data_IF_159973737204
#
_entry.id   IF_159973737204
#
_cell.length_a   1.000
_cell.length_b   1.000
_cell.length_c   1.000
_cell.angle_alpha   90.00
_cell.angle_beta   90.00
_cell.angle_gamma   90.00
#
_symmetry.space_group_name_H-M   'P 1'
#
loop_
_entity.id
_entity.type
_entity.pdbx_description
1 polymer ?
#
# COMPACT_ATOMS: atom_id res chain seq x y z
N UNK A 1 -22.51 -1.49 -9.31
CA UNK A 1 -21.78 -1.26 -7.88
C UNK A 1 -20.81 -2.23 -7.35
N UNK A 2 -20.34 -2.21 -7.24
CA UNK A 2 -19.33 -3.59 -6.58
C UNK A 2 -19.89 -4.04 -5.35
N UNK A 3 -20.16 -4.96 -5.00
CA UNK A 3 -20.71 -5.22 -3.67
C UNK A 3 -19.87 -5.67 -2.43
N UNK A 4 -19.04 -4.45 -2.18
CA UNK A 4 -17.41 -4.65 -1.45
C UNK A 4 -17.92 -5.85 -0.23
N UNK A 5 -17.04 -6.81 0.57
CA UNK A 5 -16.61 -7.47 0.98
C UNK A 5 -16.99 -6.74 2.66
N UNK A 6 -17.59 -7.12 3.62
CA UNK A 6 -18.08 -6.11 4.82
C UNK A 6 -17.80 -6.82 5.90
N UNK A 7 -17.01 -7.41 6.98
CA UNK A 7 -17.18 -8.40 8.26
C UNK A 7 -18.53 -7.27 9.17
N UNK A 8 -19.07 -8.38 9.65
CA UNK A 8 -20.75 -8.17 10.58
C UNK A 8 -20.30 -7.64 11.74
N UNK A 9 -20.75 -6.59 12.60
CA UNK A 9 -20.24 -6.33 14.03
C UNK A 9 -20.72 -7.16 14.93
N UNK A 10 -21.67 -8.32 14.56
CA UNK A 10 -22.14 -9.21 15.73
C UNK A 10 -20.65 -10.15 15.35
N UNK A 11 -19.94 -10.55 14.11
CA UNK A 11 -18.48 -11.22 14.12
C UNK A 11 -17.48 -10.26 15.01
N UNK A 12 -17.31 -8.94 14.76
CA UNK A 12 -16.42 -8.25 15.69
C UNK A 12 -16.54 -8.56 16.75
N UNK A 13 -18.18 -8.53 17.26
CA UNK A 13 -18.09 -8.44 19.04
C UNK A 13 -18.06 -10.13 19.52
N UNK A 14 -18.07 -10.80 19.07
CA UNK A 14 -17.94 -12.35 19.09
C UNK A 14 -16.29 -12.31 19.37
N UNK A 15 -15.48 -11.85 18.23
CA UNK A 15 -13.88 -12.02 18.73
C UNK A 15 -13.73 -11.25 19.46
N UNK A 16 -14.16 -9.77 20.10
CA UNK A 16 -13.92 -9.11 21.14
C UNK A 16 -13.92 -9.73 22.68
N UNK A 17 -15.05 -10.59 22.22
CA UNK A 17 -15.73 -10.95 23.56
C UNK A 17 -14.49 -12.56 23.75
N UNK A 18 -14.01 -13.09 23.15
CA UNK A 18 -13.49 -14.47 22.90
C UNK A 18 -11.43 -14.51 22.58
N UNK A 19 -11.03 -13.57 22.56
CA UNK A 19 -9.99 -13.18 21.84
C UNK A 19 -8.93 -11.63 22.47
N UNK A 20 -8.37 -12.26 23.74
CA UNK A 20 -7.53 -10.48 24.19
C UNK A 20 -6.30 -10.34 23.20
N UNK A 21 -5.90 -9.36 22.83
CA UNK A 21 -4.79 -8.67 22.66
C UNK A 21 -3.72 -9.07 23.12
N UNK A 22 -2.54 -10.06 23.31
CA UNK A 22 -1.23 -9.38 24.54
C UNK A 22 -0.78 -8.12 23.83
N UNK A 23 -1.19 -7.14 24.23
CA UNK A 23 0.03 -5.85 23.77
C UNK A 23 0.77 -5.99 24.82
N UNK A 24 1.91 -5.63 24.59
CA UNK A 24 3.19 -5.34 25.52
C UNK A 24 2.85 -3.98 25.83
N UNK A 25 4.06 -3.12 26.61
CA UNK A 25 3.81 -1.87 26.94
C UNK A 25 4.20 -0.89 26.23
N UNK A 26 4.95 -1.17 25.53
CA UNK A 26 5.24 -0.59 24.21
C UNK A 26 4.24 -0.28 23.05
N UNK A 27 4.01 -1.60 22.97
CA UNK A 27 3.11 -1.94 21.57
C UNK A 27 2.16 -1.27 21.30
N UNK A 28 1.01 -1.04 22.82
CA UNK A 28 -0.24 -0.22 22.42
C UNK A 28 0.34 1.25 22.14
N UNK A 29 0.92 1.98 23.09
CA UNK A 29 1.27 3.12 23.26
C UNK A 29 2.38 3.59 21.17
N UNK A 30 3.02 2.61 20.72
CA UNK A 30 3.33 2.54 19.47
C UNK A 30 1.75 2.92 18.45
N UNK A 31 1.19 1.55 18.56
CA UNK A 31 0.09 1.62 17.45
C UNK A 31 -0.82 2.19 17.69
N UNK A 32 -1.21 3.02 19.12
CA UNK A 32 -2.06 4.75 19.57
C UNK A 32 -1.38 5.53 18.75
N UNK A 33 -0.08 6.08 18.86
CA UNK A 33 0.54 7.24 18.23
C UNK A 33 0.66 7.10 16.90
N UNK A 34 0.84 5.91 15.69
CA UNK A 34 1.84 6.23 14.83
C UNK A 34 0.56 5.76 14.00
N UNK A 35 -0.02 4.85 14.19
CA UNK A 35 -1.02 3.48 13.02
C UNK A 35 -2.55 3.96 13.39
N UNK A 36 -3.13 4.04 14.38
CA UNK A 36 -4.55 4.83 14.77
C UNK A 36 -4.65 5.65 14.10
N UNK A 37 -5.72 5.82 12.96
CA UNK A 37 -5.85 7.34 12.42
C UNK A 37 -7.10 7.79 13.10
N UNK A 38 -7.32 8.81 12.85
CA UNK A 38 -8.16 10.02 13.43
C UNK A 38 -8.95 10.09 13.13
N UNK A 39 -10.67 9.75 13.95
CA UNK A 39 -12.13 9.32 13.27
C UNK A 39 -12.59 11.18 13.46
N UNK A 40 -12.85 11.81 12.50
CA UNK A 40 -13.03 12.83 13.13
C UNK A 40 -14.82 12.83 13.60
N UNK A 41 -16.23 12.08 12.97
CA UNK A 41 -17.06 12.00 13.02
C UNK A 41 -17.06 11.28 14.43
N UNK A 42 -16.15 10.37 14.71
CA UNK A 42 -16.27 10.04 16.79
C UNK A 42 -15.25 10.70 17.33
N UNK A 43 -14.68 12.13 16.44
CA UNK A 43 -13.71 12.96 17.64
C UNK A 43 -12.67 11.88 18.57
N UNK A 44 -11.78 10.90 17.90
CA UNK A 44 -10.81 10.41 18.59
C UNK A 44 -10.25 9.55 17.78
N UNK A 45 -9.12 8.59 17.94
CA UNK A 45 -8.54 7.89 17.13
C UNK A 45 -9.04 6.42 16.84
N UNK A 46 -9.13 5.84 16.26
CA UNK A 46 -9.11 4.52 15.80
C UNK A 46 -9.16 3.60 17.27
N UNK A 47 -10.06 2.80 17.63
CA UNK A 47 -9.73 1.31 18.69
C UNK A 47 -9.21 0.52 17.29
N UNK A 48 -8.38 -0.73 17.99
CA UNK A 48 -7.73 -1.81 17.61
C UNK A 48 -8.76 -2.61 16.97
N UNK A 49 -9.84 -2.71 16.76
CA UNK A 49 -11.04 -3.35 16.24
C UNK A 49 -11.03 -2.90 15.45
N UNK A 50 -11.44 -1.33 14.85
CA UNK A 50 -11.39 -0.62 14.23
C UNK A 50 -10.27 -0.69 13.17
N UNK A 51 -9.24 -0.53 13.33
CA UNK A 51 -7.90 -0.76 12.61
C UNK A 51 -8.16 -1.95 11.92
N UNK A 52 -8.10 -3.04 12.60
CA UNK A 52 -8.20 -4.30 11.86
C UNK A 52 -9.28 -4.30 11.25
N UNK A 53 -10.57 -4.06 10.93
CA UNK A 53 -11.51 -4.52 10.33
C UNK A 53 -11.00 -3.38 9.22
N UNK A 54 -10.68 -2.04 8.98
CA UNK A 54 -10.83 -1.38 8.19
C UNK A 54 -9.44 -2.17 7.08
N UNK A 55 -8.31 -2.68 7.73
CA UNK A 55 -7.14 -3.54 7.20
C UNK A 55 -7.09 -4.31 6.11
N UNK A 56 -8.27 -5.17 7.34
CA UNK A 56 -8.55 -6.54 6.21
C UNK A 56 -9.50 -6.42 5.22
N UNK A 57 -10.89 -5.43 5.40
CA UNK A 57 -11.31 -5.18 4.33
C UNK A 57 -10.90 -4.10 3.22
N UNK A 58 -10.17 -3.49 3.56
CA UNK A 58 -9.34 -2.64 2.67
C UNK A 58 -8.42 -3.90 1.60
N UNK A 59 -7.75 -4.75 1.85
CA UNK A 59 -7.26 -5.80 1.60
C UNK A 59 -8.02 -6.81 0.98
N UNK A 60 -8.81 -7.34 1.29
CA UNK A 60 -9.83 -8.40 0.46
C UNK A 60 -10.21 -7.51 -1.19
N UNK A 61 -11.12 -6.64 -0.19
CA UNK A 61 -11.58 -5.66 -1.54
C UNK A 61 -10.90 -5.08 -2.70
N UNK A 62 -9.20 -5.51 -2.78
CA UNK A 62 -8.65 -5.41 -3.82
C UNK A 62 -8.38 -6.81 -5.04
N UNK A 63 -9.37 -7.54 -4.49
CA UNK A 63 -9.44 -9.10 -5.21
C UNK A 63 -10.05 -8.61 -6.46
N UNK A 64 -8.92 -8.46 -7.99
CA UNK A 64 -9.59 -8.44 -9.06
C UNK A 64 -11.15 -8.92 -9.51
N UNK A 65 -11.22 -10.08 -8.53
CA UNK A 65 -12.55 -11.20 -9.19
C UNK A 65 -13.57 -10.46 -8.56
N UNK A 66 -13.50 -9.43 -7.59
CA UNK A 66 -14.91 -8.82 -7.05
C UNK A 66 -14.74 -7.51 -8.23
N UNK A 67 -14.80 -7.34 -8.89
CA UNK A 67 -14.66 -6.19 -9.76
C UNK A 67 -15.65 -6.92 -11.68
N UNK A 68 -15.98 -8.27 -11.56
CA UNK A 68 -16.68 -9.08 -12.54
C UNK A 68 -17.67 -9.59 -12.30
N UNK A 69 -18.48 -9.20 -11.34
CA UNK A 69 -20.13 -9.54 -11.31
C UNK A 69 -20.01 -11.15 -10.45
N UNK A 70 -19.05 -10.84 -8.90
CA UNK A 70 -18.57 -12.32 -8.36
C UNK A 70 -19.57 -13.16 -7.99
N UNK A 71 -19.28 -14.62 -8.10
CA UNK A 71 -20.38 -15.61 -7.79
C UNK A 71 -20.60 -15.38 -5.98
N UNK A 72 -22.01 -16.15 -6.02
CA UNK A 72 -21.93 -16.30 -4.40
C UNK A 72 -21.09 -16.70 -3.44
N UNK A 73 -20.63 -17.84 -3.82
CA UNK A 73 -19.05 -18.86 -3.84
C UNK A 73 -17.95 -17.86 -3.58
N UNK A 74 -17.29 -17.33 -4.22
CA UNK A 74 -16.60 -16.54 -4.43
C UNK A 74 -16.32 -15.08 -2.83
N UNK A 75 -17.75 -14.80 -2.72
CA UNK A 75 -18.06 -14.35 -1.80
C UNK A 75 -18.39 -14.55 -0.44
N UNK A 76 -18.30 -15.61 -0.15
CA UNK A 76 -18.55 -16.72 0.98
C UNK A 76 -16.84 -16.91 1.21
N UNK A 77 -16.58 -17.43 -0.09
CA UNK A 77 -14.99 -17.76 0.28
C UNK A 77 -14.06 -16.55 0.87
N UNK A 78 -13.98 -15.18 0.16
CA UNK A 78 -13.50 -13.99 0.61
C UNK A 78 -13.84 -13.70 2.01
N UNK A 79 -15.15 -13.75 2.09
CA UNK A 79 -15.58 -13.51 3.48
C UNK A 79 -15.10 -14.67 4.46
N UNK A 80 -15.27 -15.59 4.32
CA UNK A 80 -14.18 -16.60 5.36
C UNK A 80 -12.81 -16.15 5.82
N UNK A 81 -11.99 -15.95 4.55
CA UNK A 81 -10.75 -15.22 4.95
C UNK A 81 -10.63 -14.11 5.44
N UNK A 82 -11.64 -13.15 5.29
CA UNK A 82 -11.31 -12.05 5.62
C UNK A 82 -11.57 -11.91 7.43
N UNK A 83 -12.16 -13.20 7.61
CA UNK A 83 -12.67 -13.44 9.27
C UNK A 83 -11.58 -14.14 10.01
N UNK A 84 -10.61 -14.99 9.15
CA UNK A 84 -10.03 -16.22 9.51
C UNK A 84 -8.88 -14.45 9.93
N UNK A 85 -8.04 -13.86 8.68
CA UNK A 85 -7.03 -13.03 8.98
C UNK A 85 -7.88 -11.82 9.94
N UNK A 86 -9.00 -11.74 10.31
CA UNK A 86 -9.29 -10.50 11.24
C UNK A 86 -9.13 -10.99 12.79
N UNK A 87 -9.18 -12.40 12.70
CA UNK A 87 -8.92 -12.95 13.91
C UNK A 87 -7.21 -13.20 14.07
N UNK A 88 -6.79 -13.14 13.71
CA UNK A 88 -5.06 -13.84 13.17
C UNK A 88 -4.76 -12.29 13.89
N UNK A 89 -5.42 -11.21 13.16
CA UNK A 89 -4.27 -9.95 13.16
C UNK A 89 -5.41 -9.19 14.61
N UNK A 90 -5.96 -9.38 14.92
CA UNK A 90 -6.76 -8.82 16.20
C UNK A 90 -6.50 -9.53 17.08
N UNK A 91 -6.07 -10.50 17.39
CA UNK A 91 -5.04 -11.66 18.68
C UNK A 91 -3.77 -11.44 18.76
N UNK A 92 -3.02 -10.67 17.53
CA UNK A 92 -1.41 -10.52 17.47
C UNK A 92 -0.64 -11.67 17.07
N UNK A 93 -1.91 -12.08 16.20
CA UNK A 93 -0.98 -14.07 15.88
C UNK A 93 0.22 -13.80 14.75
N UNK A 94 -0.35 -12.52 14.25
CA UNK A 94 0.54 -12.14 13.05
C UNK A 94 0.13 -10.78 12.91
N UNK A 95 0.57 -9.66 12.11
CA UNK A 95 0.67 -8.24 12.00
C UNK A 95 1.38 -7.97 10.50
N UNK A 96 0.52 -7.32 10.28
CA UNK A 96 0.64 -6.47 8.92
C UNK A 96 1.56 -5.99 9.08
N UNK A 97 2.68 -5.31 7.96
CA UNK A 97 3.66 -3.97 8.03
C UNK A 97 3.24 -3.06 8.36
N UNK A 98 3.66 -1.96 9.13
CA UNK A 98 2.98 -0.50 9.68
C UNK A 98 2.38 0.53 8.87
N UNK A 99 2.97 0.69 7.27
CA UNK A 99 2.47 1.04 6.17
C UNK A 99 1.14 0.60 6.04
N UNK A 100 0.96 -0.71 6.08
CA UNK A 100 0.02 -1.81 5.83
C UNK A 100 -1.29 -1.32 6.87
N UNK A 101 -1.25 -0.99 8.12
CA UNK A 101 -1.93 -0.71 9.04
C UNK A 101 -2.18 1.07 8.99
N UNK A 102 -1.56 1.28 8.43
CA UNK A 102 -1.56 2.93 8.21
C UNK A 102 -2.33 3.41 6.85
N UNK A 103 -2.25 2.75 5.86
CA UNK A 103 -3.05 3.03 4.35
C UNK A 103 -4.00 1.88 4.04
N UNK A 104 -3.97 0.76 4.15
CA UNK A 104 -4.89 -0.27 3.87
C UNK A 104 -6.26 0.25 4.05
N UNK A 105 -7.33 0.16 3.27
CA UNK A 105 -9.09 0.50 3.38
C UNK A 105 -8.92 2.29 3.46
N UNK A 106 -7.84 3.03 3.18
CA UNK A 106 -8.25 4.45 3.08
C UNK A 106 -8.29 4.87 1.35
N UNK A 107 -8.68 5.94 1.02
CA UNK A 107 -8.56 6.63 -0.20
C UNK A 107 -7.30 6.87 -1.11
N UNK A 108 -6.71 6.87 0.30
CA UNK A 108 -4.97 7.00 -0.40
C UNK A 108 -4.47 5.69 -0.69
N UNK A 109 -4.79 4.65 -0.02
CA UNK A 109 -4.69 3.10 -0.64
C UNK A 109 -5.56 2.93 -1.81
N UNK A 110 -6.44 2.98 -2.37
CA UNK A 110 -7.55 3.18 -3.74
C UNK A 110 -6.65 3.97 -4.86
N UNK A 111 -5.87 4.73 -4.62
CA UNK A 111 -5.52 6.15 -5.55
C UNK A 111 -3.61 6.07 -5.60
N UNK A 112 -3.18 5.26 -5.09
CA UNK A 112 -1.56 5.15 -5.13
C UNK A 112 -1.46 3.54 -4.50
N UNK A 113 -1.95 2.72 -5.01
CA UNK A 113 -1.78 1.34 -4.63
C UNK A 113 -0.24 0.65 -4.35
N UNK A 114 0.12 0.90 -5.17
CA UNK A 114 1.79 0.71 -5.10
C UNK A 114 2.52 1.51 -3.98
N UNK A 115 1.55 2.30 -3.44
CA UNK A 115 2.39 2.69 -1.92
C UNK A 115 2.55 2.17 -0.83
N UNK A 116 1.71 0.88 -1.07
CA UNK A 116 1.67 -0.15 0.23
C UNK A 116 3.11 -1.04 0.06
N UNK A 117 4.00 -1.14 -0.70
CA UNK A 117 5.25 -0.93 -0.99
C UNK A 117 6.20 -0.12 -0.18
N UNK A 118 7.08 -0.44 0.80
CA UNK A 118 8.10 0.26 1.45
C UNK A 118 9.22 0.63 0.79
N UNK A 119 9.88 -0.44 0.06
CA UNK A 119 11.10 -0.25 -0.31
C UNK A 119 10.92 -0.88 -1.70
N UNK A 120 11.82 0.08 -2.69
CA UNK A 120 11.99 -0.33 -3.81
C UNK A 120 13.41 -0.70 -4.29
N UNK A 121 13.75 -0.90 -5.43
CA UNK A 121 15.00 -0.78 -6.13
C UNK A 121 15.03 -0.61 -7.86
N UNK A 122 15.76 0.32 -8.21
CA UNK A 122 16.24 0.80 -9.13
C UNK A 122 17.42 1.23 -9.66
N UNK A 123 17.97 0.05 -10.83
CA UNK A 123 18.87 0.53 -11.95
C UNK A 123 18.78 1.61 -12.35
N UNK A 124 19.96 2.63 -12.45
CA UNK A 124 19.88 3.41 -12.88
C UNK A 124 20.92 3.29 -14.10
N UNK A 125 20.54 2.97 -15.57
CA UNK A 125 21.09 2.56 -16.58
C UNK A 125 19.34 3.64 -17.53
N UNK A 126 19.85 3.77 -18.40
CA UNK A 126 19.45 4.05 -20.15
C UNK A 126 18.29 2.88 -20.14
N UNK A 127 17.05 3.04 -20.19
CA UNK A 127 16.06 2.07 -20.65
C UNK A 127 15.69 2.33 -21.93
N UNK A 128 15.57 1.08 -22.95
CA UNK A 128 14.45 1.07 -24.27
C UNK A 128 13.48 1.15 -23.88
N UNK A 129 12.68 1.86 -24.28
CA UNK A 129 10.86 2.08 -24.01
C UNK A 129 10.55 1.20 -25.31
N UNK A 130 10.31 0.10 -24.96
CA UNK A 130 9.67 -0.51 -25.92
C UNK A 130 8.40 -1.94 -25.58
N UNK A 131 9.15 -2.67 -24.58
CA UNK A 131 8.23 -3.81 -23.96
C UNK A 131 7.81 -3.62 -22.58
N UNK A 132 7.91 -2.48 -21.70
CA UNK A 132 7.38 -2.53 -20.31
C UNK A 132 5.91 -1.63 -20.35
N UNK A 133 4.77 -2.67 -20.13
CA UNK A 133 3.24 -2.34 -20.16
C UNK A 133 3.58 -0.99 -18.62
N UNK A 134 4.41 -0.65 -18.57
CA UNK A 134 4.03 0.56 -17.03
C UNK A 134 4.82 1.84 -17.12
N UNK A 135 4.24 2.31 -18.68
CA UNK A 135 4.88 3.90 -19.31
C UNK A 135 4.13 4.78 -18.77
N UNK A 136 4.60 5.79 -17.94
CA UNK A 136 3.01 6.76 -17.68
C UNK A 136 3.06 7.43 -19.39
N UNK A 137 1.41 7.72 -19.23
CA UNK A 137 1.04 7.81 -20.20
C UNK A 137 1.32 9.45 -20.80
N UNK A 138 1.61 10.11 -19.85
CA UNK A 138 2.28 11.57 -19.84
C UNK A 138 3.76 11.93 -20.75
N UNK A 139 4.58 10.28 -20.54
CA UNK A 139 6.08 10.75 -21.34
C UNK A 139 6.19 10.59 -22.67
N UNK A 140 5.37 10.15 -23.34
CA UNK A 140 5.21 10.01 -24.74
C UNK A 140 5.98 8.78 -25.52
N UNK A 141 5.88 8.90 -26.83
CA UNK A 141 6.94 7.36 -27.59
C UNK A 141 8.20 8.21 -27.92
N UNK A 142 9.06 8.39 -26.32
CA UNK A 142 10.10 8.84 -26.67
C UNK A 142 11.33 7.70 -26.55
N UNK A 143 12.08 6.97 -27.41
CA UNK A 143 13.00 6.13 -28.03
C UNK A 143 14.20 5.73 -26.55
N UNK A 144 14.30 6.60 -25.97
CA UNK A 144 15.44 6.58 -24.57
C UNK A 144 15.10 7.76 -23.73
N UNK A 145 14.40 7.16 -22.42
CA UNK A 145 14.22 7.89 -21.53
C UNK A 145 15.40 8.06 -20.44
N UNK A 146 16.16 8.59 -20.50
CA UNK A 146 17.79 8.71 -19.50
C UNK A 146 16.58 9.23 -17.95
N UNK A 147 15.56 9.91 -18.09
CA UNK A 147 15.35 10.17 -16.70
C UNK A 147 14.28 8.91 -16.52
N UNK A 148 14.13 7.84 -16.68
CA UNK A 148 12.69 7.42 -16.15
C UNK A 148 13.49 6.72 -14.90
N UNK A 149 14.73 6.39 -14.99
CA UNK A 149 14.96 6.00 -13.32
C UNK A 149 14.78 6.76 -12.23
N UNK A 150 15.10 8.15 -12.80
CA UNK A 150 14.71 9.38 -11.55
C UNK A 150 13.63 9.84 -11.27
N UNK A 151 12.48 9.70 -12.69
CA UNK A 151 11.02 9.84 -12.57
C UNK A 151 10.41 8.83 -11.21
N UNK A 152 10.83 7.27 -11.70
CA UNK A 152 10.46 6.47 -10.78
C UNK A 152 10.88 6.68 -9.29
N UNK A 153 12.15 7.31 -9.25
CA UNK A 153 12.59 7.53 -7.73
C UNK A 153 12.12 8.84 -7.16
N UNK A 154 11.73 9.54 -7.90
CA UNK A 154 10.95 10.70 -7.55
C UNK A 154 9.77 10.43 -6.23
N UNK A 155 9.30 9.42 -7.96
CA UNK A 155 7.52 9.29 -7.65
C UNK A 155 7.14 8.70 -6.37
N UNK A 156 8.64 7.41 -6.34
CA UNK A 156 7.92 6.52 -5.42
C UNK A 156 8.62 7.03 -3.72
N UNK A 157 9.33 7.70 -4.11
CA UNK A 157 9.91 9.07 -3.11
C UNK A 157 8.68 10.05 -2.64
N UNK A 158 7.69 10.28 -3.16
CA UNK A 158 7.22 11.38 -3.36
C UNK A 158 5.63 10.69 -2.34
N UNK A 159 5.63 9.33 -2.52
CA UNK A 159 4.62 8.21 -2.39
C UNK A 159 4.88 7.90 -0.54
N UNK A 160 6.34 8.39 -0.28
CA UNK A 160 6.52 8.02 1.04
C UNK A 160 7.86 6.96 1.02
N UNK A 161 7.97 5.77 0.31
CA UNK A 161 8.34 5.19 -0.28
C UNK A 161 10.26 5.25 0.01
N UNK A 162 10.95 4.09 0.72
CA UNK A 162 12.03 4.24 0.43
C UNK A 162 12.79 3.60 -1.23
N UNK A 163 13.33 4.16 -1.67
CA UNK A 163 14.02 4.05 -2.63
C UNK A 163 15.84 3.64 -3.26
N UNK A 164 16.31 2.10 -3.00
CA UNK A 164 17.46 2.36 -3.25
C UNK A 164 17.70 2.04 -4.54
N UNK A 165 19.40 2.66 -4.91
CA UNK A 165 19.79 2.65 -6.64
C UNK A 165 21.30 2.08 -6.67
N UNK A 166 21.53 1.78 -7.67
CA UNK A 166 22.72 1.18 -7.67
C UNK A 166 23.65 2.34 -8.33
N UNK A 167 25.02 2.20 -7.41
CA UNK A 167 26.23 3.35 -7.84
C UNK A 167 26.91 2.60 -8.47
N UNK A 168 26.69 1.31 -8.74
CA UNK A 168 28.13 0.19 -9.76
C UNK A 168 28.54 1.37 -10.99
N UNK A 169 29.92 1.37 -10.91
CA UNK A 169 30.49 2.19 -12.13
C UNK A 169 29.89 1.62 -13.33
N UNK A 170 29.71 -0.02 -13.83
CA UNK A 170 28.82 -0.15 -14.90
C UNK A 170 27.34 -0.07 -15.44
N UNK A 171 26.78 0.91 -13.93
CA UNK A 171 25.40 1.77 -14.69
C UNK A 171 25.96 3.09 -14.74
N UNK A 172 26.75 3.83 -13.92
CA UNK A 172 27.23 5.35 -14.21
C UNK A 172 27.90 5.72 -14.94
N UNK A 173 28.49 4.85 -15.60
CA UNK A 173 28.90 4.78 -17.30
C UNK A 173 27.97 4.92 -18.17
N UNK A 174 26.81 4.76 -18.19
CA UNK A 174 25.57 4.93 -18.86
C UNK A 174 25.14 6.04 -19.04
N UNK A 175 25.24 6.34 -18.02
CA UNK A 175 24.41 7.56 -17.96
C UNK A 175 25.21 9.08 -18.80
N UNK A 176 24.09 9.81 -19.90
CA UNK A 176 24.98 10.95 -20.51
C UNK A 176 25.97 11.67 -19.18
N UNK A 177 26.37 12.36 -19.69
CA UNK A 177 26.91 13.65 -19.12
C UNK A 177 26.01 15.13 -19.09
N UNK A 178 25.60 15.57 -18.04
CA UNK A 178 24.98 17.15 -18.47
C UNK A 178 25.93 17.66 -18.78
N UNK A 179 25.88 18.52 -19.87
CA UNK A 179 26.89 18.92 -20.37
C UNK A 179 26.33 20.56 -20.60
N UNK A 180 25.03 20.97 -19.98
CA UNK A 180 24.27 22.19 -19.77
C UNK A 180 23.53 21.66 -18.99
N UNK A 181 22.87 22.60 -18.14
CA UNK A 181 21.67 22.72 -17.46
C UNK A 181 20.54 23.84 -18.02
N UNK A 182 19.50 22.91 -17.91
CA UNK A 182 18.54 23.75 -18.46
C UNK A 182 17.27 25.01 -17.63
N UNK A 183 17.88 26.07 -17.39
CA UNK A 183 17.38 27.28 -16.59
C UNK A 183 15.70 27.08 -16.56
N UNK A 184 15.10 26.54 -15.95
CA UNK A 184 13.71 26.14 -15.81
C UNK A 184 13.28 27.52 -15.64
N UNK A 185 12.62 28.50 -15.95
CA UNK A 185 12.19 29.72 -15.52
C UNK A 185 10.59 29.25 -15.23
N UNK A 186 10.37 29.14 -13.61
CA UNK A 186 9.15 29.13 -13.39
C UNK A 186 8.48 30.16 -13.48
#
# INVERSE_FOLDING_TARGET
>A
MSEEISLSDEFIDRVKASVKPHWGKLGWVTYKRTYARWLPEKGRSENWDETVKRVVEGNINLDPRLQDSPSLELKQSLTEEAERLYKLIYGLGATPSGRNLWISGTDYQRRTGDSLNNCWFVAIRPQKYGDSKIVPSYLGKQEKAVSMPFSFLFDELMKGGGVGFSVARSNIIQIPRVDFAIDLQL
#
